data_IF_782605411100
#
_entry.id   IF_782605411100
#
_cell.length_a   1.000
_cell.length_b   1.000
_cell.length_c   1.000
_cell.angle_alpha   90.00
_cell.angle_beta   90.00
_cell.angle_gamma   90.00
#
_symmetry.space_group_name_H-M   'P 1'
#
loop_
_entity.id
_entity.type
_entity.pdbx_description
1 polymer ?
#
# COMPACT_ATOMS: atom_id res chain seq x y z
N UNK A 1 -7.80 -4.98 -2.53
CA UNK A 1 -7.18 -5.95 -2.35
C UNK A 1 -7.72 -7.68 -1.97
N UNK A 2 -9.04 -7.58 -1.78
CA UNK A 2 -9.86 -8.82 -1.35
C UNK A 2 -11.43 -8.95 -1.86
N UNK A 3 -11.53 -8.09 -2.62
CA UNK A 3 -13.14 -8.54 -3.59
C UNK A 3 -12.59 -9.17 -4.27
N UNK A 4 -13.88 -10.06 -4.19
CA UNK A 4 -14.37 -11.34 -4.97
C UNK A 4 -14.24 -10.84 -6.33
N UNK A 5 -14.58 -9.96 -7.13
CA UNK A 5 -14.47 -9.73 -8.49
C UNK A 5 -12.76 -8.90 -9.03
N UNK A 6 -12.58 -7.64 -8.03
CA UNK A 6 -11.32 -7.21 -8.72
C UNK A 6 -9.88 -7.34 -7.46
N UNK A 7 -10.51 -8.48 -6.39
CA UNK A 7 -9.14 -8.43 -5.34
C UNK A 7 -8.13 -9.12 -5.63
N UNK A 8 -7.36 -9.14 -5.32
CA UNK A 8 -5.45 -9.93 -5.91
C UNK A 8 -5.56 -10.65 -4.71
N UNK A 9 -5.91 -10.74 -3.35
CA UNK A 9 -6.41 -11.77 -2.80
C UNK A 9 -7.65 -12.38 -2.24
N UNK A 10 -8.55 -13.31 -3.23
CA UNK A 10 -9.69 -13.07 -3.23
C UNK A 10 -10.27 -13.82 -1.62
N UNK A 11 -9.77 -14.09 -1.18
CA UNK A 11 -10.21 -15.01 -0.21
C UNK A 11 -9.31 -14.34 0.99
N UNK A 12 -8.98 -13.27 1.10
CA UNK A 12 -8.56 -12.64 2.43
C UNK A 12 -9.92 -11.91 3.15
N UNK A 13 -9.45 -12.06 4.50
CA UNK A 13 -10.71 -11.15 5.50
C UNK A 13 -10.14 -9.81 5.81
N UNK A 14 -11.22 -8.93 5.52
CA UNK A 14 -11.19 -7.64 5.39
C UNK A 14 -11.88 -7.31 6.38
N UNK A 15 -10.76 -6.28 6.86
CA UNK A 15 -10.84 -5.69 8.74
C UNK A 15 -11.23 -3.82 8.37
N UNK A 16 -12.38 -3.81 8.29
CA UNK A 16 -12.40 -2.02 7.84
C UNK A 16 -12.44 -1.15 9.38
N UNK A 17 -11.24 -0.28 8.97
CA UNK A 17 -11.13 0.86 10.14
C UNK A 17 -11.36 2.23 9.24
N UNK A 18 -12.45 2.66 9.62
CA UNK A 18 -13.19 4.00 9.76
C UNK A 18 -12.27 5.42 10.23
N UNK A 19 -11.17 6.13 9.49
CA UNK A 19 -10.68 7.15 10.19
C UNK A 19 -11.19 8.66 9.32
N UNK A 20 -11.63 8.37 8.56
CA UNK A 20 -12.24 9.88 7.61
C UNK A 20 -14.05 9.79 8.13
N UNK A 21 -14.15 10.72 7.83
CA UNK A 21 -15.61 11.41 7.89
C UNK A 21 -15.71 12.41 6.48
N UNK A 22 -16.53 12.07 5.54
CA UNK A 22 -16.51 12.12 4.25
C UNK A 22 -14.81 12.03 3.40
N UNK A 23 -14.57 13.20 2.82
CA UNK A 23 -13.43 12.92 2.42
C UNK A 23 -12.23 13.12 3.06
N UNK A 24 -11.86 13.58 4.37
CA UNK A 24 -10.93 13.90 4.96
C UNK A 24 -10.75 13.79 6.73
N UNK A 25 -9.71 13.23 6.94
CA UNK A 25 -9.56 12.87 8.13
C UNK A 25 -8.82 13.41 9.17
N UNK A 26 -8.78 13.65 10.28
CA UNK A 26 -7.39 14.48 11.20
C UNK A 26 -6.16 13.48 10.94
N UNK A 27 -5.45 14.07 11.88
CA UNK A 27 -3.93 13.06 11.58
C UNK A 27 -4.16 11.91 12.65
N UNK A 28 -5.06 12.70 14.04
CA UNK A 28 -4.85 11.89 15.29
C UNK A 28 -5.81 10.92 15.35
N UNK A 29 -7.02 11.35 14.23
CA UNK A 29 -8.28 9.89 13.92
C UNK A 29 -7.19 9.05 12.92
N UNK A 30 -6.33 9.59 12.03
CA UNK A 30 -6.08 8.30 11.58
C UNK A 30 -4.70 7.39 11.96
N UNK A 31 -3.55 8.18 12.77
CA UNK A 31 -2.68 7.38 13.89
C UNK A 31 -3.73 6.40 14.75
N UNK A 32 -4.90 6.85 15.22
CA UNK A 32 -6.00 6.26 16.44
C UNK A 32 -6.23 5.06 15.73
N UNK A 33 -6.75 5.56 14.13
CA UNK A 33 -7.03 4.03 13.99
C UNK A 33 -6.25 3.26 13.66
N UNK A 34 -4.87 3.36 12.92
CA UNK A 34 -3.84 2.23 12.73
C UNK A 34 -2.97 1.93 14.54
N UNK A 35 -3.11 2.30 15.14
CA UNK A 35 -2.27 2.09 16.84
C UNK A 35 -4.15 1.03 17.07
N UNK A 36 -5.07 1.24 16.86
CA UNK A 36 -6.24 0.21 17.10
C UNK A 36 -6.24 -0.78 16.03
N UNK A 37 -5.84 -0.79 14.91
CA UNK A 37 -5.89 -1.74 14.09
C UNK A 37 -4.20 -2.69 14.47
N UNK A 38 -3.27 -2.04 14.85
CA UNK A 38 -2.25 -2.86 15.16
C UNK A 38 -2.35 -3.79 16.41
N UNK A 39 -2.61 -3.13 17.48
CA UNK A 39 -3.69 -3.43 18.59
C UNK A 39 -4.23 -4.95 18.53
N UNK A 40 -5.10 -5.04 17.38
CA UNK A 40 -6.16 -5.51 16.91
C UNK A 40 -5.19 -6.94 16.71
N UNK A 41 -4.36 -6.36 15.64
CA UNK A 41 -3.37 -7.68 15.06
C UNK A 41 -2.84 -8.18 16.23
N UNK A 42 -2.17 -7.59 16.91
CA UNK A 42 -0.98 -7.97 17.94
C UNK A 42 -2.05 -9.67 19.10
N UNK A 43 -3.35 -8.51 19.25
CA UNK A 43 -3.62 -9.15 20.59
C UNK A 43 -4.70 -10.64 20.09
N UNK A 44 -4.86 -10.75 18.80
CA UNK A 44 -5.42 -11.96 17.86
C UNK A 44 -3.97 -13.01 17.10
N UNK A 45 -2.77 -12.25 17.83
CA UNK A 45 -1.75 -13.14 17.17
C UNK A 45 -1.53 -13.30 15.60
N UNK A 46 -1.87 -12.28 14.75
CA UNK A 46 -1.67 -12.30 13.48
C UNK A 46 -0.81 -11.38 12.69
N UNK A 47 -0.09 -11.41 13.21
CA UNK A 47 1.51 -10.69 13.06
C UNK A 47 1.57 -11.06 11.68
N UNK A 48 1.99 -12.63 11.34
CA UNK A 48 2.55 -12.94 10.24
C UNK A 48 1.47 -13.47 9.43
N UNK A 49 0.31 -13.11 9.25
CA UNK A 49 -0.76 -13.07 8.58
C UNK A 49 -1.77 -12.26 8.10
N UNK A 50 -1.79 -10.66 9.12
CA UNK A 50 -2.38 -9.41 8.59
C UNK A 50 -1.21 -8.29 7.80
N UNK A 51 -2.04 -7.52 7.19
CA UNK A 51 -1.34 -6.46 6.38
C UNK A 51 -1.98 -5.51 6.46
N UNK A 52 -2.00 -4.07 7.04
CA UNK A 52 -3.01 -3.23 6.76
C UNK A 52 -2.02 -2.28 5.70
N UNK A 53 -3.20 -1.97 4.86
CA UNK A 53 -3.16 -1.04 3.87
C UNK A 53 -3.75 0.33 3.86
N UNK A 54 -3.14 1.35 3.78
CA UNK A 54 -3.46 2.82 3.78
C UNK A 54 -3.18 3.66 2.65
N UNK A 55 -4.21 3.51 2.08
CA UNK A 55 -4.32 4.30 0.34
C UNK A 55 -4.74 5.92 1.09
N UNK A 56 -3.81 6.93 1.79
CA UNK A 56 -4.03 7.57 2.24
C UNK A 56 -2.43 8.18 2.84
N UNK A 57 -2.36 9.63 3.11
CA UNK A 57 -1.32 10.54 3.24
C UNK A 57 -1.49 11.96 3.80
N UNK A 58 -0.73 12.33 4.41
CA UNK A 58 -0.47 14.28 4.45
C UNK A 58 1.43 14.35 4.26
N UNK A 59 0.91 15.81 5.21
CA UNK A 59 2.58 15.81 5.08
C UNK A 59 3.36 15.29 6.23
N UNK A 60 4.86 15.71 5.70
CA UNK A 60 5.67 15.17 6.95
C UNK A 60 5.21 15.33 8.48
N UNK A 61 5.65 14.07 8.89
CA UNK A 61 4.99 13.93 10.42
C UNK A 61 5.51 12.95 11.23
N UNK A 62 7.03 13.39 12.49
CA UNK A 62 7.39 12.69 13.06
C UNK A 62 6.55 11.57 14.32
N UNK A 63 4.81 12.22 14.58
CA UNK A 63 4.17 11.09 15.21
C UNK A 63 3.86 10.16 14.63
N UNK A 64 3.57 10.37 13.49
CA UNK A 64 3.36 9.39 12.13
C UNK A 64 4.19 8.41 12.03
N UNK A 65 5.50 9.21 11.77
CA UNK A 65 6.32 7.98 12.10
C UNK A 65 6.57 7.19 12.90
N UNK A 66 6.57 8.08 13.78
CA UNK A 66 7.14 7.05 15.20
C UNK A 66 5.66 5.90 15.58
N UNK A 67 4.44 6.21 15.28
CA UNK A 67 3.66 5.19 15.62
C UNK A 67 3.59 4.06 14.12
N UNK A 68 4.08 4.02 12.88
CA UNK A 68 4.53 2.91 12.36
C UNK A 68 5.63 2.25 12.65
N UNK A 69 6.46 2.92 12.96
CA UNK A 69 8.03 2.56 13.78
C UNK A 69 7.71 1.63 14.77
N UNK A 70 6.77 2.03 15.36
CA UNK A 70 6.18 0.80 16.94
C UNK A 70 5.35 -0.11 16.45
N UNK A 71 4.36 0.25 15.33
CA UNK A 71 3.73 -0.70 14.62
C UNK A 71 4.72 -2.37 14.36
N UNK A 72 5.52 -1.57 13.08
CA UNK A 72 6.34 -2.62 12.72
C UNK A 72 7.63 -3.38 13.69
N UNK A 73 7.74 -2.65 14.91
CA UNK A 73 8.65 -3.05 16.19
C UNK A 73 7.49 -4.41 16.81
N UNK A 74 5.84 -4.21 16.60
CA UNK A 74 5.13 -5.17 16.99
C UNK A 74 5.00 -6.19 16.06
N UNK A 75 5.76 -6.32 14.97
CA UNK A 75 5.52 -7.40 13.84
C UNK A 75 4.59 -6.93 13.17
N UNK A 76 3.74 -5.82 12.50
CA UNK A 76 2.70 -5.53 11.81
C UNK A 76 3.17 -4.47 10.98
N UNK A 77 2.98 -5.16 9.59
CA UNK A 77 3.16 -4.37 8.31
C UNK A 77 2.47 -3.53 7.75
N UNK A 78 2.91 -2.15 7.02
CA UNK A 78 1.77 -1.54 6.54
C UNK A 78 1.84 -1.02 4.96
N UNK A 79 1.26 -1.46 4.22
CA UNK A 79 1.39 -0.94 2.77
C UNK A 79 0.87 0.19 2.47
N UNK A 80 1.84 1.26 2.00
CA UNK A 80 1.13 2.82 1.97
C UNK A 80 1.08 3.69 0.45
N UNK A 81 0.16 4.19 0.44
CA UNK A 81 0.36 5.28 -1.13
C UNK A 81 1.73 6.11 -0.87
N UNK A 82 2.27 6.38 -1.98
CA UNK A 82 3.52 7.43 -2.20
C UNK A 82 2.84 8.50 -2.28
N UNK A 83 1.64 8.98 -2.29
CA UNK A 83 1.24 10.32 -2.32
C UNK A 83 0.82 10.32 -4.06
N UNK A 84 0.39 11.52 -4.55
CA UNK A 84 -0.02 12.22 -5.66
C UNK A 84 -0.10 13.70 -6.28
N UNK A 85 0.88 14.01 -5.41
CA UNK A 85 1.36 15.65 -5.83
C UNK A 85 2.64 16.03 -6.50
N UNK A 86 3.00 14.91 -8.05
CA UNK A 86 4.46 14.62 -8.46
C UNK A 86 5.19 15.31 -7.66
N UNK A 87 5.90 14.97 -6.42
CA UNK A 87 6.44 15.66 -5.68
C UNK A 87 7.50 14.25 -5.13
N UNK A 88 8.58 14.73 -4.44
CA UNK A 88 9.47 14.03 -3.70
C UNK A 88 8.13 12.89 -2.49
N UNK A 89 8.19 11.86 -2.30
CA UNK A 89 7.80 11.79 -1.17
C UNK A 89 8.20 11.36 0.03
N UNK A 90 9.60 11.72 -0.18
CA UNK A 90 10.21 11.63 1.57
C UNK A 90 9.76 13.51 2.58
N UNK A 91 8.74 13.90 1.66
CA UNK A 91 7.86 15.02 2.19
C UNK A 91 6.33 14.62 2.87
N UNK A 92 6.08 13.56 2.75
CA UNK A 92 4.97 12.71 3.01
C UNK A 92 5.19 11.86 3.93
N UNK A 93 4.53 11.83 5.31
CA UNK A 93 4.27 10.61 6.09
C UNK A 93 2.26 9.96 5.33
N UNK A 94 2.64 8.69 5.94
CA UNK A 94 3.82 7.71 6.20
C UNK A 94 4.27 7.06 5.09
N UNK A 95 4.69 7.61 3.93
CA UNK A 95 5.35 7.00 2.74
C UNK A 95 7.05 7.06 3.26
N UNK A 96 7.40 8.10 4.04
CA UNK A 96 8.52 8.25 4.05
C UNK A 96 8.97 7.22 5.15
N UNK A 97 8.41 7.02 6.13
CA UNK A 97 8.94 5.65 7.24
C UNK A 97 9.09 4.51 6.09
N UNK A 98 10.92 4.00 6.77
CA UNK A 98 11.05 3.02 6.05
C UNK A 98 10.99 1.83 6.33
N UNK A 99 10.08 1.74 7.16
CA UNK A 99 9.27 0.24 7.63
C UNK A 99 8.58 0.01 7.04
N UNK A 100 7.83 0.90 6.06
CA UNK A 100 6.07 0.16 5.38
C UNK A 100 6.68 -0.28 4.15
N UNK A 101 5.83 -0.15 3.33
CA UNK A 101 5.91 -0.27 1.91
C UNK A 101 5.38 0.72 1.41
N UNK A 102 5.92 1.38 0.61
CA UNK A 102 5.57 2.45 -0.43
C UNK A 102 5.27 2.79 -1.72
N UNK A 103 4.03 2.80 -1.86
CA UNK A 103 3.82 2.00 -3.69
C UNK A 103 3.56 3.50 -4.23
N UNK A 104 4.40 3.47 -5.42
CA UNK A 104 4.28 4.29 -6.29
C UNK A 104 3.26 3.99 -7.58
N UNK A 105 2.54 5.15 -8.52
CA UNK A 105 1.44 4.35 -9.71
C UNK A 105 2.22 4.26 -10.83
N UNK A 106 2.58 3.14 -11.42
CA UNK A 106 2.65 2.89 -12.95
C UNK A 106 1.34 2.62 -13.37
N UNK A 107 1.32 3.35 -15.20
CA UNK A 107 0.25 3.33 -16.00
C UNK A 107 0.55 1.52 -16.55
N UNK A 108 -0.39 1.72 -17.74
CA UNK A 108 -0.40 0.33 -18.73
C UNK A 108 1.15 0.68 -19.62
N UNK A 109 1.48 1.61 -19.94
CA UNK A 109 2.33 1.53 -20.98
C UNK A 109 3.63 1.48 -20.05
N UNK A 110 4.08 1.20 -18.92
CA UNK A 110 5.14 0.84 -17.97
C UNK A 110 5.75 1.95 -17.32
N UNK A 111 5.27 3.61 -17.76
CA UNK A 111 6.07 3.80 -16.94
C UNK A 111 5.39 4.71 -15.83
N UNK A 112 5.65 5.64 -14.80
CA UNK A 112 5.06 6.28 -13.66
C UNK A 112 4.47 7.26 -13.91
N UNK A 113 3.02 7.22 -13.28
CA UNK A 113 2.32 8.32 -13.74
C UNK A 113 2.70 9.43 -13.19
N UNK A 114 3.10 10.60 -14.41
CA UNK A 114 3.36 11.79 -14.05
C UNK A 114 2.14 12.81 -14.32
N UNK A 115 1.00 12.49 -14.42
CA UNK A 115 -0.37 13.15 -15.12
C UNK A 115 -0.85 14.03 -13.81
N UNK A 116 -1.74 14.79 -14.23
CA UNK A 116 -2.64 15.76 -13.05
C UNK A 116 -3.09 14.35 -12.04
N UNK A 117 -2.44 14.98 -10.60
CA UNK A 117 -2.37 13.80 -9.23
C UNK A 117 -0.64 12.75 -9.98
N UNK A 118 -0.14 13.57 -10.15
CA UNK A 118 0.90 12.42 -10.68
C UNK A 118 1.75 11.51 -9.30
N UNK A 119 2.01 10.29 -9.23
CA UNK A 119 2.93 10.10 -8.57
C UNK A 119 3.94 10.43 -7.72
N UNK A 120 3.80 10.15 -6.59
CA UNK A 120 4.97 10.84 -5.47
C UNK A 120 6.27 9.54 -6.06
N UNK A 121 7.82 10.22 -5.95
CA UNK A 121 8.64 9.69 -6.44
C UNK A 121 10.05 9.82 -5.42
N UNK A 122 10.80 9.61 -5.35
CA UNK A 122 12.13 9.43 -4.67
C UNK A 122 12.39 7.98 -4.03
N UNK A 123 13.29 8.18 -3.23
CA UNK A 123 14.27 7.00 -2.54
C UNK A 123 13.58 6.11 -2.01
N UNK A 124 12.33 6.60 -1.35
CA UNK A 124 11.37 6.05 -0.57
C UNK A 124 10.57 5.28 -0.79
N UNK A 125 10.11 6.10 -2.54
CA UNK A 125 9.25 4.77 -3.45
C UNK A 125 9.84 3.69 -3.47
N UNK A 126 9.26 2.53 -2.68
CA UNK A 126 10.03 1.16 -2.61
C UNK A 126 9.64 -0.03 -3.63
N UNK A 127 8.66 0.50 -3.96
CA UNK A 127 8.00 -0.86 -5.51
C UNK A 127 6.69 0.57 -6.37
N UNK A 128 6.57 -0.25 -7.46
CA UNK A 128 5.41 0.73 -8.23
C UNK A 128 4.46 -1.11 -8.38
N UNK A 129 3.23 -0.11 -8.85
CA UNK A 129 1.74 -0.89 -8.97
C UNK A 129 0.78 -0.39 -9.52
N UNK A 130 0.20 -1.07 -10.59
CA UNK A 130 -1.02 -0.34 -11.27
C UNK A 130 -1.81 0.47 -10.60
N UNK A 131 -1.59 1.86 -10.90
CA UNK A 131 -2.84 2.51 -9.73
C UNK A 131 -3.50 3.55 -11.43
N UNK A 132 -3.33 3.59 -12.40
CA UNK A 132 -3.95 4.30 -13.65
C UNK A 132 -5.32 3.54 -14.09
N UNK A 133 -6.33 4.28 -14.18
CA UNK A 133 -7.38 3.57 -14.84
C UNK A 133 -7.77 2.17 -14.09
N UNK A 134 -7.71 2.13 -12.66
CA UNK A 134 -7.50 1.05 -11.96
C UNK A 134 -9.48 1.05 -11.56
N UNK A 135 -9.99 -0.11 -12.66
CA UNK A 135 -11.55 -0.25 -12.01
C UNK A 135 -11.30 -1.36 -10.77
N UNK A 136 -12.37 -1.18 -9.71
CA UNK A 136 -12.85 -1.63 -8.61
C UNK A 136 -14.55 -1.49 -8.43
N UNK A 137 -14.73 -2.32 -6.90
CA UNK A 137 -16.36 -1.99 -7.05
C UNK A 137 -16.07 -0.82 -6.34
N UNK A 138 -17.51 -0.22 -6.90
CA UNK A 138 -18.13 1.24 -6.43
C UNK A 138 -18.61 1.29 -4.49
N UNK A 139 -18.34 2.38 -4.37
CA UNK A 139 -18.86 2.62 -2.84
C UNK A 139 -20.26 3.04 -3.05
N UNK A 140 -21.14 3.27 -4.26
CA UNK A 140 -22.10 3.98 -4.27
C UNK A 140 -23.34 2.99 -4.63
N UNK A 141 -22.99 1.91 -5.44
CA UNK A 141 -23.80 0.47 -5.51
C UNK A 141 -23.21 -0.81 -4.61
N UNK A 142 -23.89 -2.19 -4.35
CA UNK A 142 -23.32 -3.38 -3.86
C UNK A 142 -22.51 -3.98 -4.99
N UNK A 143 -23.50 -3.77 -6.16
CA UNK A 143 -22.75 -4.56 -7.42
C UNK A 143 -22.09 -3.55 -8.64
N UNK A 144 -22.21 -2.29 -8.47
CA UNK A 144 -21.41 -1.12 -9.03
C UNK A 144 -19.45 -1.40 -9.33
N UNK A 145 -19.32 -0.87 -10.25
CA UNK A 145 -17.76 -0.51 -10.57
C UNK A 145 -17.50 0.53 -10.87
N UNK A 146 -16.39 1.03 -10.52
CA UNK A 146 -15.67 2.81 -11.13
C UNK A 146 -14.70 2.72 -11.23
N UNK A 147 -14.09 3.22 -12.11
CA UNK A 147 -12.39 3.56 -12.43
C UNK A 147 -11.98 4.58 -11.53
N UNK A 148 -10.48 4.55 -11.07
CA UNK A 148 -9.71 5.72 -10.63
C UNK A 148 -8.30 5.49 -10.63
N UNK A 149 -7.57 6.90 -10.52
CA UNK A 149 -6.47 6.72 -10.90
C UNK A 149 -6.00 7.33 -9.95
N UNK A 150 -4.24 6.74 -9.24
CA UNK A 150 -3.53 7.16 -8.07
C UNK A 150 -3.10 6.15 -7.29
N UNK A 151 -1.87 6.77 -6.44
CA UNK A 151 -1.04 5.49 -5.61
C UNK A 151 -1.94 5.35 -4.44
N UNK A 152 -3.41 5.54 -4.52
CA UNK A 152 -4.02 5.30 -3.42
C UNK A 152 -4.70 3.94 -4.36
N UNK A 153 -4.73 3.24 -5.38
CA UNK A 153 -5.26 2.39 -6.29
C UNK A 153 -4.19 1.62 -6.51
N UNK A 154 -2.70 2.25 -6.09
CA UNK A 154 -1.73 0.78 -6.25
C UNK A 154 -1.23 0.24 -5.18
N UNK A 155 -1.37 0.85 -3.76
CA UNK A 155 -1.15 0.40 -2.71
C UNK A 155 -2.10 -0.55 -2.50
N UNK A 156 -3.03 -0.77 -2.33
CA UNK A 156 -4.14 -2.53 -2.35
C UNK A 156 -3.75 -3.58 -3.39
N UNK A 157 -3.40 -2.70 -4.74
CA UNK A 157 -2.32 -4.47 -5.28
C UNK A 157 -1.36 -4.80 -4.70
N UNK A 158 -0.26 -4.02 -4.06
CA UNK A 158 0.82 -5.06 -2.88
C UNK A 158 0.10 -4.92 -2.05
N UNK A 159 -0.70 -5.04 -1.51
CA UNK A 159 -1.13 -5.09 0.15
C UNK A 159 -2.05 -6.71 -0.29
N UNK A 160 -2.53 -6.64 -1.22
CA UNK A 160 -3.69 -7.90 -1.40
C UNK A 160 -1.91 -9.16 -2.16
N UNK A 161 -1.14 -8.66 -2.69
CA UNK A 161 0.08 -9.67 -3.42
C UNK A 161 0.92 -9.84 -1.60
N UNK A 162 1.33 -9.27 -0.69
CA UNK A 162 1.19 -9.31 0.55
C UNK A 162 0.70 -10.50 1.22
N UNK A 163 -1.32 -10.25 1.51
CA UNK A 163 -1.52 -11.46 1.62
C UNK A 163 -1.83 -12.90 1.29
N UNK A 164 -2.15 -12.49 -0.39
CA UNK A 164 -1.63 -13.65 -1.50
C UNK A 164 -0.64 -14.89 -1.39
N UNK A 165 0.67 -13.86 -0.69
CA UNK A 165 1.80 -14.48 -0.75
C UNK A 165 2.14 -15.24 0.48
N UNK A 166 1.48 -14.59 1.67
CA UNK A 166 1.34 -14.98 2.69
C UNK A 166 0.59 -16.44 2.95
N UNK A 167 -0.38 -16.47 1.94
CA UNK A 167 -1.89 -17.48 1.70
C UNK A 167 -0.74 -18.41 1.11
N UNK A 168 -0.17 -18.57 -0.13
CA UNK A 168 0.15 -19.16 -0.86
C UNK A 168 1.59 -19.75 0.00
N UNK A 169 2.37 -19.50 0.48
CA UNK A 169 3.75 -19.56 1.06
C UNK A 169 3.66 -20.29 2.44
N UNK A 170 2.46 -19.68 3.39
CA UNK A 170 2.77 -19.47 4.83
C UNK A 170 2.89 -18.38 5.38
N UNK A 171 2.25 -18.05 6.59
CA UNK A 171 3.11 -17.31 7.58
C UNK A 171 4.43 -16.99 7.49
N UNK A 172 4.76 -15.35 7.34
CA UNK A 172 5.87 -14.83 7.49
C UNK A 172 5.58 -13.72 8.20
N UNK A 173 7.06 -13.30 8.78
CA UNK A 173 7.05 -11.72 9.95
C UNK A 173 7.52 -10.58 8.66
N UNK A 174 7.04 -9.42 9.65
CA UNK A 174 7.00 -8.20 8.59
C UNK A 174 7.92 -8.00 7.54
N UNK A 175 9.52 -8.32 8.01
CA UNK A 175 10.51 -8.22 7.44
C UNK A 175 11.20 -9.18 6.37
N UNK A 176 10.23 -10.27 6.70
CA UNK A 176 10.33 -11.88 5.42
C UNK A 176 9.65 -11.33 4.44
N UNK A 177 8.40 -10.89 4.91
CA UNK A 177 7.25 -10.97 3.99
C UNK A 177 7.69 -9.32 2.73
N UNK A 178 8.64 -8.05 3.30
CA UNK A 178 8.54 -7.04 2.90
C UNK A 178 10.03 -7.58 2.06
N UNK A 179 11.15 -8.35 2.05
CA UNK A 179 12.05 -8.76 1.39
C UNK A 179 11.45 -9.56 0.26
N UNK A 180 10.81 -10.49 0.50
CA UNK A 180 10.05 -11.62 -0.14
C UNK A 180 9.15 -10.55 -1.43
N UNK A 181 7.81 -9.94 -1.19
CA UNK A 181 7.77 -8.91 -2.48
C UNK A 181 9.00 -8.20 -3.09
N UNK A 182 9.83 -7.77 -2.78
CA UNK A 182 10.98 -6.76 -3.47
C UNK A 182 11.64 -8.43 -4.46
N UNK A 183 11.90 -8.83 -4.11
CA UNK A 183 12.97 -9.91 -4.65
C UNK A 183 11.96 -10.51 -5.73
N UNK A 184 10.59 -10.67 -5.44
CA UNK A 184 9.33 -11.31 -6.57
C UNK A 184 9.25 -10.39 -7.86
N UNK A 185 9.50 -9.11 -7.30
CA UNK A 185 9.34 -7.68 -8.07
C UNK A 185 9.73 -7.80 -9.48
N UNK A 186 9.60 -7.65 -10.66
CA UNK A 186 10.09 -7.21 -12.10
C UNK A 186 10.73 -6.06 -11.49
N UNK A 187 12.17 -6.22 -12.02
CA UNK A 187 13.69 -5.30 -12.05
C UNK A 187 13.40 -4.26 -13.52
N UNK A 188 13.42 -2.92 -13.45
CA UNK A 188 14.20 -2.25 -14.37
C UNK A 188 13.36 -2.20 -15.53
N UNK A 189 12.34 -2.36 -15.54
CA UNK A 189 11.08 -1.89 -16.51
C UNK A 189 9.83 -0.61 -16.57
N UNK A 190 10.23 -0.17 -15.34
CA UNK A 190 9.49 1.18 -15.14
C UNK A 190 9.79 2.36 -15.48
N UNK A 191 9.63 3.17 -16.13
CA UNK A 191 10.01 4.13 -17.33
C UNK A 191 10.24 5.67 -15.73
N UNK A 192 10.45 6.44 -16.14
CA UNK A 192 10.66 7.87 -15.32
C UNK A 192 10.19 7.42 -13.96
N UNK A 193 10.90 7.08 -13.36
CA UNK A 193 11.23 6.71 -11.90
C UNK A 193 11.53 7.21 -10.95
N UNK A 194 12.24 8.83 -11.65
CA UNK A 194 12.91 9.83 -10.48
C UNK A 194 13.33 9.55 -9.49
N UNK A 195 14.52 8.43 -9.39
CA UNK A 195 15.39 8.25 -7.78
C UNK A 195 14.76 7.18 -7.38
N UNK A 196 13.35 6.39 -7.19
CA UNK A 196 12.38 5.43 -6.59
C UNK A 196 13.36 4.07 -6.99
N UNK A 197 13.20 3.57 -6.23
CA UNK A 197 13.41 2.10 -6.75
C UNK A 197 12.59 1.51 -7.78
N UNK A 198 13.18 0.64 -8.86
CA UNK A 198 12.80 0.52 -10.08
C UNK A 198 12.24 -1.12 -9.93
N UNK A 199 11.35 -1.19 -8.84
CA UNK A 199 11.00 -2.53 -9.08
C UNK A 199 9.36 -2.54 -8.94
N UNK A 200 8.75 -3.48 -10.37
CA UNK A 200 7.52 -3.50 -10.43
C UNK A 200 6.58 -4.81 -9.78
N UNK A 201 5.71 -4.30 -8.79
CA UNK A 201 4.96 -5.53 -7.78
C UNK A 201 4.28 -6.87 -9.01
N UNK A 202 5.06 -7.82 -8.66
CA UNK A 202 4.53 -9.37 -9.31
C UNK A 202 4.39 -10.45 -8.17
N UNK A 203 3.48 -11.45 -8.55
CA UNK A 203 3.16 -12.36 -8.00
C UNK A 203 3.83 -14.00 -8.19
N UNK A 204 5.18 -13.65 -9.02
CA UNK A 204 6.20 -14.81 -8.67
C UNK A 204 5.56 -15.97 -9.86
N UNK A 205 3.97 -15.67 -10.25
CA UNK A 205 3.80 -16.93 -11.61
C UNK A 205 4.25 -16.43 -12.40
N UNK A 206 5.20 -17.41 -13.18
CA UNK A 206 5.48 -17.52 -14.57
C UNK A 206 4.19 -17.76 -15.51
N UNK A 207 4.02 -17.29 -16.62
CA UNK A 207 3.19 -17.86 -17.52
C UNK A 207 3.35 -18.76 -18.57
#
# INVERSE_FOLDING_TARGET
>A
VGGKTYGVAKKTTLVAVKVFDGSSGSASAVIGGFNWAVNDIVSKGRTNTAVINMSLGGSASSTWDAAITAGFQKGVLAVVASGNENTDASNSSPARSPEVICVGNVQKDGSRYGGQYGSNYGSVVDIFAAGTDVVSASYSSDTGSSSKTGTSMAAPHVAGLVSYIRGLEGPSTAKDIKARIYNLATKDVVTDVKGSANLLAYNGISK
#
